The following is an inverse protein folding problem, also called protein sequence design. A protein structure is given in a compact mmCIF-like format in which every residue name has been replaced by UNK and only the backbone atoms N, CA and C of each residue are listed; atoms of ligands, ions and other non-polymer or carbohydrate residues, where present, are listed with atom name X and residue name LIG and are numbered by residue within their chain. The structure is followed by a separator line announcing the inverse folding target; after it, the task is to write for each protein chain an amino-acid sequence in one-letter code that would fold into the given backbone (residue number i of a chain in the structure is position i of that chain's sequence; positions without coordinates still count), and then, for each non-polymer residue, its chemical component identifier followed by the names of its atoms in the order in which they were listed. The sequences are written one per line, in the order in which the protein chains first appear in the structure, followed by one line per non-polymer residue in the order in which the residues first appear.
data_IF_355260044067
#
_entry.id   IF_355260044067
#
_cell.length_a   1.000
_cell.length_b   1.000
_cell.length_c   1.000
_cell.angle_alpha   90.00
_cell.angle_beta   90.00
_cell.angle_gamma   90.00
#
_symmetry.space_group_name_H-M   'P 1'
#
loop_
_entity.id
_entity.type
_entity.pdbx_description
1 polymer ?
#
# COMPACT_ATOMS: atom_id res chain seq x y z
N UNK A 1 -63.94 16.63 -26.45
CA UNK A 1 -63.34 15.99 -25.76
C UNK A 1 -61.62 15.70 -25.41
N UNK A 2 -61.50 15.29 -23.74
CA UNK A 2 -61.00 14.45 -23.05
C UNK A 2 -60.14 14.04 -23.66
N UNK A 3 -59.15 14.63 -22.87
CA UNK A 3 -57.60 14.27 -22.50
C UNK A 3 -57.02 12.65 -22.47
N UNK A 4 -55.72 12.45 -22.73
CA UNK A 4 -54.07 13.19 -22.74
C UNK A 4 -52.86 11.65 -23.26
N UNK A 5 -52.00 11.75 -22.52
CA UNK A 5 -51.19 10.74 -22.55
C UNK A 5 -49.81 10.50 -23.83
N UNK A 6 -48.72 10.43 -24.30
CA UNK A 6 -47.72 10.44 -23.11
C UNK A 6 -46.26 10.90 -23.77
N UNK A 7 -45.66 11.18 -22.10
CA UNK A 7 -44.25 11.63 -21.89
C UNK A 7 -43.31 10.54 -22.69
N UNK A 8 -41.97 11.18 -23.11
CA UNK A 8 -41.01 9.80 -22.96
C UNK A 8 -40.30 10.56 -24.06
N UNK A 9 -38.80 10.69 -24.36
CA UNK A 9 -37.40 9.75 -23.31
C UNK A 9 -36.37 10.74 -23.23
N UNK A 10 -36.32 10.44 -21.53
CA UNK A 10 -34.91 11.62 -20.48
C UNK A 10 -34.17 10.30 -20.59
N UNK A 11 -32.78 11.29 -20.92
CA UNK A 11 -31.34 10.60 -20.28
C UNK A 11 -30.85 9.67 -20.33
N UNK A 12 -29.77 9.40 -20.86
CA UNK A 12 -28.75 8.68 -21.16
C UNK A 12 -27.42 8.64 -21.23
N UNK A 13 -26.83 9.52 -20.41
CA UNK A 13 -25.55 9.52 -20.10
C UNK A 13 -25.04 9.77 -18.40
N UNK A 14 -24.65 8.75 -18.01
CA UNK A 14 -23.92 8.28 -16.61
C UNK A 14 -24.21 6.94 -16.41
N UNK A 15 -23.13 6.73 -16.58
CA UNK A 15 -22.42 5.48 -16.48
C UNK A 15 -21.01 4.88 -16.87
N UNK A 16 -19.87 5.75 -15.98
CA UNK A 16 -18.61 5.34 -15.75
C UNK A 16 -17.61 5.92 -15.16
N UNK A 17 -17.56 6.65 -14.51
CA UNK A 17 -16.85 7.61 -13.12
C UNK A 17 -16.36 6.51 -12.50
N UNK A 18 -16.21 5.58 -12.06
CA UNK A 18 -15.66 4.12 -10.86
C UNK A 18 -14.35 3.42 -11.22
N UNK A 19 -14.38 3.46 -12.30
CA UNK A 19 -12.95 2.83 -13.02
C UNK A 19 -11.51 3.43 -12.77
N UNK A 20 -11.88 5.03 -13.37
CA UNK A 20 -10.28 5.82 -13.41
C UNK A 20 -9.61 6.47 -11.63
N UNK A 21 -10.31 6.25 -10.64
CA UNK A 21 -10.01 6.06 -9.49
C UNK A 21 -9.47 5.38 -9.06
N UNK A 22 -9.32 3.87 -9.83
CA UNK A 22 -9.25 2.98 -9.00
C UNK A 22 -7.29 2.40 -10.40
N UNK A 23 -7.42 2.85 -11.40
CA UNK A 23 -6.30 3.07 -11.69
C UNK A 23 -5.31 3.74 -11.58
N UNK A 24 -5.76 5.08 -11.08
CA UNK A 24 -4.34 6.00 -10.42
C UNK A 24 -4.07 5.72 -9.38
N UNK A 25 -5.38 5.20 -8.16
CA UNK A 25 -4.42 4.67 -6.88
C UNK A 25 -3.62 3.12 -7.04
N UNK A 26 -3.36 2.48 -8.18
CA UNK A 26 -2.69 1.81 -8.32
C UNK A 26 -1.45 2.29 -9.26
N UNK A 27 -1.43 2.96 -9.56
CA UNK A 27 -0.15 3.40 -10.41
C UNK A 27 0.59 4.43 -9.61
N UNK A 28 -0.19 5.04 -8.96
CA UNK A 28 0.61 5.95 -7.06
C UNK A 28 0.99 4.99 -6.53
N UNK A 29 0.67 3.88 -6.28
CA UNK A 29 1.06 2.59 -5.47
C UNK A 29 2.33 1.63 -5.89
N UNK A 30 2.56 1.89 -7.18
CA UNK A 30 3.67 1.32 -8.53
C UNK A 30 4.52 1.96 -8.27
N UNK A 31 4.29 3.58 -8.75
CA UNK A 31 5.24 4.79 -8.67
C UNK A 31 6.26 4.39 -7.34
N UNK A 32 5.22 4.49 -6.01
CA UNK A 32 5.67 4.65 -4.58
C UNK A 32 6.67 2.95 -4.28
N UNK A 33 5.79 1.94 -4.88
CA UNK A 33 7.15 1.07 -4.72
C UNK A 33 8.38 1.13 -5.36
N UNK A 34 8.21 1.36 -6.30
CA UNK A 34 9.80 1.33 -7.22
C UNK A 34 10.32 2.86 -6.35
N UNK A 35 9.78 4.06 -5.87
CA UNK A 35 10.77 4.95 -4.91
C UNK A 35 11.51 4.29 -3.55
N UNK A 36 10.34 3.53 -3.63
CA UNK A 36 10.76 3.06 -2.18
C UNK A 36 11.91 1.85 -2.39
N UNK A 37 11.96 0.86 -3.50
CA UNK A 37 12.86 -0.17 -4.03
C UNK A 37 14.56 0.57 -4.17
N UNK A 38 14.06 1.90 -4.99
CA UNK A 38 14.83 2.36 -5.66
C UNK A 38 15.68 3.45 -4.29
N UNK A 39 15.61 3.33 -3.27
CA UNK A 39 16.15 3.76 -1.91
C UNK A 39 16.18 2.93 -1.05
N UNK A 40 15.60 1.47 -1.24
CA UNK A 40 16.06 0.35 -0.08
C UNK A 40 17.88 -0.01 -0.10
N UNK A 41 17.58 -0.15 1.39
CA UNK A 41 19.43 -1.31 1.25
C UNK A 41 19.11 -2.29 1.63
N UNK A 42 20.25 -3.05 1.37
CA UNK A 42 20.43 -4.34 1.30
C UNK A 42 19.29 -4.86 1.84
N UNK A 43 18.57 -6.08 1.71
CA UNK A 43 18.13 -6.96 2.41
C UNK A 43 18.66 -7.11 4.28
N UNK A 44 17.77 -7.47 4.86
CA UNK A 44 18.58 -7.55 6.13
C UNK A 44 17.68 -9.04 6.57
N UNK A 45 17.82 -9.32 7.97
CA UNK A 45 16.58 -10.77 8.48
C UNK A 45 16.23 -10.32 9.52
N UNK A 46 16.18 -9.06 10.06
CA UNK A 46 14.97 -8.76 11.51
C UNK A 46 15.49 -7.74 11.73
N UNK A 47 13.96 -6.78 12.12
CA UNK A 47 14.39 -5.60 13.14
C UNK A 47 13.49 -5.58 14.15
N UNK A 48 14.15 -5.03 15.21
CA UNK A 48 13.15 -5.15 16.49
C UNK A 48 11.82 -3.84 16.49
N UNK A 49 11.14 -4.27 16.89
CA UNK A 49 9.68 -2.99 16.53
C UNK A 49 8.60 -4.12 17.27
N UNK A 50 8.30 -3.41 18.43
CA UNK A 50 7.32 -3.08 19.85
C UNK A 50 6.09 -2.97 19.06
N UNK A 51 5.68 -2.07 17.95
CA UNK A 51 4.66 -1.39 17.76
C UNK A 51 4.40 -0.55 16.15
N UNK A 52 3.61 -0.74 15.38
CA UNK A 52 3.34 0.10 14.11
C UNK A 52 3.15 1.43 14.46
N UNK A 53 4.24 2.52 14.23
CA UNK A 53 3.61 3.63 13.99
C UNK A 53 2.73 4.41 12.80
N UNK A 54 3.31 3.68 11.78
CA UNK A 54 2.55 4.20 10.48
C UNK A 54 2.68 2.91 9.36
N UNK A 55 2.10 3.13 8.68
CA UNK A 55 2.17 2.18 7.33
C UNK A 55 1.29 2.64 6.06
N UNK A 56 1.82 1.97 5.12
CA UNK A 56 1.39 2.20 3.61
C UNK A 56 1.50 1.05 2.69
N UNK A 57 0.11 0.98 2.13
CA UNK A 57 0.07 -0.22 1.25
C UNK A 57 1.03 0.25 0.13
N UNK A 58 1.99 -0.33 -0.77
CA UNK A 58 2.93 -0.41 -1.96
C UNK A 58 2.76 -1.15 -3.00
N UNK A 59 0.66 -1.66 -3.31
CA UNK A 59 0.74 -2.96 -4.00
C UNK A 59 0.43 -3.88 -3.11
N UNK A 60 -0.23 -5.09 -3.72
CA UNK A 60 -0.08 -6.45 -3.62
C UNK A 60 0.98 -6.82 -3.09
N UNK A 61 2.18 -6.55 -2.90
CA UNK A 61 3.59 -7.37 -2.69
C UNK A 61 4.17 -6.52 -1.79
N UNK A 62 3.86 -5.40 -1.19
CA UNK A 62 4.97 -4.88 -0.60
C UNK A 62 4.27 -3.91 0.80
N UNK A 63 4.57 -3.86 1.78
CA UNK A 63 4.13 -2.45 2.36
C UNK A 63 5.77 -2.25 3.45
N UNK A 64 5.16 -0.38 3.27
CA UNK A 64 6.38 0.43 3.75
C UNK A 64 5.79 0.60 5.42
N UNK A 65 6.62 0.03 6.06
CA UNK A 65 5.99 -0.09 8.02
C UNK A 65 7.45 1.06 8.72
N UNK A 66 6.85 1.77 9.12
CA UNK A 66 7.38 3.06 10.10
C UNK A 66 7.57 2.24 11.88
N UNK A 67 8.94 2.24 12.12
CA UNK A 67 8.91 2.01 13.48
C UNK A 67 9.41 3.20 14.56
N UNK A 68 9.56 4.44 13.79
CA UNK A 68 9.88 5.93 14.25
C UNK A 68 9.97 7.19 12.59
N UNK A 69 9.79 8.03 13.11
CA UNK A 69 9.83 9.15 11.92
C UNK A 69 10.66 8.97 11.30
N UNK A 70 11.83 8.38 11.20
CA UNK A 70 12.83 8.32 9.79
C UNK A 70 13.26 6.83 9.91
N UNK A 71 12.61 5.94 10.73
CA UNK A 71 13.05 4.52 10.36
C UNK A 71 11.89 3.70 9.97
N UNK A 72 12.35 3.24 8.54
CA UNK A 72 11.50 2.71 7.60
C UNK A 72 11.52 1.79 7.01
N UNK A 73 11.28 0.21 7.21
CA UNK A 73 11.38 -0.91 6.65
C UNK A 73 10.72 -1.24 5.47
N UNK A 74 10.83 -1.62 4.68
CA UNK A 74 10.18 -2.33 3.41
C UNK A 74 10.01 -3.72 3.58
N UNK A 75 8.98 -4.13 3.60
CA UNK A 75 8.23 -5.57 3.36
C UNK A 75 8.13 -5.59 2.35
N UNK A 76 8.48 -7.04 1.60
CA UNK A 76 7.86 -7.67 0.72
C UNK A 76 7.49 -8.99 1.33
N UNK A 77 6.43 -9.70 0.70
CA UNK A 77 5.40 -10.62 1.15
C UNK A 77 5.59 -11.55 -0.06
N UNK A 78 5.88 -13.30 0.57
CA UNK A 78 6.68 -14.00 -0.48
C UNK A 78 5.48 -14.20 -1.36
N UNK A 79 4.15 -14.26 -1.22
CA UNK A 79 3.24 -13.97 -2.45
C UNK A 79 2.21 -12.76 -2.39
N UNK A 80 1.81 -12.14 -3.45
CA UNK A 80 0.84 -11.66 -3.56
C UNK A 80 -0.33 -12.03 -2.70
N UNK A 81 -0.56 -10.90 -1.69
CA UNK A 81 -1.83 -10.93 -1.27
C UNK A 81 -3.16 -10.17 -1.50
N UNK A 82 -3.96 -10.80 -1.30
CA UNK A 82 -5.46 -10.32 -2.11
C UNK A 82 -5.51 -9.21 -1.41
N UNK A 83 -6.16 -7.94 -2.19
CA UNK A 83 -6.37 -7.01 -1.53
C UNK A 83 -5.30 -6.01 -0.63
N UNK A 84 -4.70 -6.79 -0.76
CA UNK A 84 -3.28 -5.31 -0.15
C UNK A 84 -3.14 -4.34 0.19
N UNK A 85 -3.10 -3.65 -1.33
CA UNK A 85 -2.83 -2.68 -1.80
C UNK A 85 -5.21 -1.67 -1.49
N UNK A 86 -5.59 -2.50 -0.76
CA UNK A 86 -6.65 -2.03 -0.23
C UNK A 86 -7.08 -2.21 0.89
N UNK A 87 -5.76 -2.41 1.88
CA UNK A 87 -6.12 -2.52 3.54
C UNK A 87 -6.46 -1.61 3.84
N UNK A 88 -7.63 -2.23 5.05
CA UNK A 88 -7.67 -0.52 6.00
C UNK A 88 -6.84 -0.59 7.21
N UNK A 89 -6.42 -1.55 7.66
CA UNK A 89 -5.20 -1.84 8.90
C UNK A 89 -4.65 -3.11 8.65
N UNK A 90 -3.50 -2.93 8.63
CA UNK A 90 -2.66 -4.23 9.08
C UNK A 90 -2.16 -4.18 10.30
N UNK A 91 -1.30 -5.51 10.67
CA UNK A 91 -1.13 -6.01 11.90
C UNK A 91 0.81 -6.65 10.82
N UNK A 92 2.28 -6.57 11.68
CA UNK A 92 2.96 -6.95 11.19
C UNK A 92 3.16 -8.03 13.02
N UNK A 93 3.22 -9.55 12.55
CA UNK A 93 3.65 -10.47 13.64
C UNK A 93 4.86 -10.15 13.94
N UNK A 94 5.77 -10.64 15.09
CA UNK A 94 6.46 -10.55 15.96
C UNK A 94 7.03 -11.41 17.08
N UNK A 95 8.00 -11.69 17.53
CA UNK A 95 8.14 -12.23 18.56
C UNK A 95 8.98 -11.98 19.59
N UNK A 96 9.11 -11.55 20.36
CA UNK A 96 9.62 -10.94 21.44
C UNK A 96 10.31 -9.16 21.14
N UNK A 97 9.13 -8.66 20.14
CA UNK A 97 8.86 -7.66 19.29
C UNK A 97 10.07 -7.46 18.34
N UNK A 98 10.56 -8.79 17.81
CA UNK A 98 11.53 -8.83 16.22
C UNK A 98 10.77 -9.56 15.77
N UNK A 99 10.96 -8.63 14.41
CA UNK A 99 10.40 -8.99 13.21
C UNK A 99 11.36 -9.98 12.44
N UNK A 100 10.92 -10.91 11.43
CA UNK A 100 12.11 -11.56 11.13
C UNK A 100 11.70 -12.04 9.71
N UNK A 101 12.40 -12.19 9.20
CA UNK A 101 12.00 -12.74 7.53
C UNK A 101 11.38 -14.14 7.59
N UNK A 102 10.68 -14.50 6.66
CA UNK A 102 10.15 -15.76 6.40
C UNK A 102 9.97 -16.67 8.07
N UNK A 103 9.60 -16.02 9.08
CA UNK A 103 8.97 -16.33 10.12
C UNK A 103 7.72 -15.35 10.49
N UNK A 104 7.98 -14.04 10.27
CA UNK A 104 6.76 -13.00 10.46
C UNK A 104 5.70 -12.97 9.16
N UNK A 105 4.56 -12.32 9.14
CA UNK A 105 3.48 -12.09 8.65
C UNK A 105 3.22 -10.79 8.68
N UNK A 106 2.85 -10.23 7.33
CA UNK A 106 1.90 -9.09 7.11
C UNK A 106 0.31 -9.75 7.15
N UNK A 107 -0.10 -9.17 8.39
CA UNK A 107 -1.36 -9.96 8.41
C UNK A 107 -2.47 -8.31 8.38
N UNK A 108 -3.68 -8.76 7.64
CA UNK A 108 -5.20 -8.04 7.72
C UNK A 108 -6.36 -8.87 7.38
N UNK A 109 -7.44 -8.50 7.49
CA UNK A 109 -8.61 -8.87 6.98
C UNK A 109 -8.86 -10.68 7.31
N UNK A 110 -7.79 -11.40 8.10
CA UNK A 110 -7.64 -12.33 8.98
C UNK A 110 -6.85 -13.47 7.52
N UNK A 111 -6.77 -12.60 7.23
CA UNK A 111 -5.11 -13.28 6.04
C UNK A 111 -3.80 -12.88 6.78
N UNK A 112 -3.24 -13.69 6.68
CA UNK A 112 -1.52 -13.81 6.52
C UNK A 112 -0.81 -13.79 5.97
N UNK A 113 0.51 -13.32 4.99
CA UNK A 113 1.10 -13.06 4.37
C UNK A 113 2.51 -12.65 4.86
N UNK A 114 3.51 -13.99 4.70
CA UNK A 114 4.72 -14.51 5.02
C UNK A 114 5.30 -13.64 4.32
N UNK A 115 6.27 -12.73 5.11
CA UNK A 115 7.52 -11.56 5.14
C UNK A 115 8.84 -12.47 4.38
N UNK A 116 9.06 -12.08 2.96
CA UNK A 116 9.89 -12.93 2.45
C UNK A 116 11.23 -11.93 2.53
N UNK A 117 10.91 -10.99 2.77
CA UNK A 117 12.16 -9.85 2.12
C UNK A 117 11.77 -8.75 3.50
N UNK A 118 12.91 -8.10 3.85
CA UNK A 118 13.02 -6.88 4.86
C UNK A 118 13.94 -5.69 4.64
N UNK A 119 13.96 -5.01 4.21
CA UNK A 119 14.65 -3.69 3.78
C UNK A 119 14.53 -2.66 4.24
N UNK A 120 15.80 -1.88 5.04
CA UNK A 120 15.97 -0.78 5.66
C UNK A 120 15.36 0.47 4.59
N UNK A 121 15.04 1.31 4.39
CA UNK A 121 14.95 2.78 3.68
C UNK A 121 15.32 3.49 4.34
N UNK A 122 16.32 4.14 3.16
CA UNK A 122 16.62 5.89 3.12
C UNK A 122 15.17 7.02 3.17
N UNK A 123 14.36 6.58 3.91
CA UNK A 123 13.26 7.45 3.82
C UNK A 123 13.69 9.00 3.73
N UNK A 124 14.60 9.14 4.16
CA UNK A 124 15.14 10.90 4.23
C UNK A 124 14.99 11.19 2.65
N UNK A 125 15.79 10.67 1.64
CA UNK A 125 15.69 10.90 0.02
C UNK A 125 14.28 10.22 -0.29
N UNK A 126 13.64 9.41 0.23
CA UNK A 126 11.87 8.80 -0.55
C UNK A 126 11.40 10.34 -0.68
N UNK A 127 11.68 10.81 0.81
CA UNK A 127 10.83 12.42 1.12
C UNK A 127 11.31 13.11 0.07
N UNK A 128 12.57 13.95 -0.38
CA UNK A 128 12.93 14.63 -0.97
C UNK A 128 12.59 14.46 -2.59
N UNK A 129 12.46 13.41 -3.20
CA UNK A 129 11.80 13.21 -4.58
C UNK A 129 10.55 13.25 -4.39
N UNK A 130 9.54 12.80 -3.48
CA UNK A 130 7.86 12.83 -3.60
C UNK A 130 7.83 14.35 -3.20
N UNK A 131 8.74 15.25 -2.78
CA UNK A 131 8.54 16.78 -2.65
C UNK A 131 9.20 17.63 -3.78
N UNK A 132 9.75 16.84 -4.68
CA UNK A 132 10.60 17.55 -6.04
C UNK A 132 9.06 17.11 -6.67
N UNK A 133 8.64 16.20 -7.10
CA UNK A 133 7.64 15.87 -7.94
C UNK A 133 6.13 16.17 -7.52
N UNK A 134 5.83 17.14 -6.51
CA UNK A 134 5.28 18.18 -6.68
C UNK A 134 4.87 19.51 -6.57
N UNK A 135 6.45 20.21 -6.62
CA UNK A 135 6.48 20.94 -6.82
C UNK A 135 6.75 21.54 -8.37
N UNK A 136 7.29 20.94 -9.69
CA UNK A 136 7.19 20.88 -11.02
C UNK A 136 5.70 20.75 -11.16
#
# INVERSE_FOLDING_TARGET
MKTPHRIATALAVLLAVVATARADTLETQMKNLALFEKHAGPPIDSFFYPRIYQWQALGKEAVAVWTGVNKVYLLKVAKPCINLDWAKTIGVTSSGGTVKTRFDYVTFDRQRCQIASIQPVDYAAVRAELSTEKGG
#
